data_IF_551421783747
#
_entry.id   IF_551421783747
#
_cell.length_a   1.000
_cell.length_b   1.000
_cell.length_c   1.000
_cell.angle_alpha   90.00
_cell.angle_beta   90.00
_cell.angle_gamma   90.00
#
_symmetry.space_group_name_H-M   'P 1'
#
loop_
_entity.id
_entity.type
_entity.pdbx_description
1 polymer ?
#
# COMPACT_ATOMS: atom_id res chain seq x y z
N UNK A 1 -9.73 11.13 -6.16
CA UNK A 1 -10.48 12.41 -5.39
C UNK A 1 -10.54 11.10 -3.68
N UNK A 2 -9.47 11.94 -2.45
CA UNK A 2 -10.68 11.11 -1.47
C UNK A 2 -11.81 11.51 -0.44
N UNK A 3 -12.78 11.27 -0.51
CA UNK A 3 -13.71 10.92 0.28
C UNK A 3 -13.64 10.81 1.66
N UNK A 4 -15.27 10.22 2.21
CA UNK A 4 -15.20 10.81 4.03
C UNK A 4 -14.61 8.76 4.35
N UNK A 5 -14.83 7.89 3.78
CA UNK A 5 -14.39 6.36 3.74
C UNK A 5 -12.81 6.75 4.31
N UNK A 6 -12.07 7.55 3.60
CA UNK A 6 -10.54 7.71 3.62
C UNK A 6 -10.42 8.25 5.23
N UNK A 7 -11.30 9.48 5.65
CA UNK A 7 -10.85 9.96 6.32
C UNK A 7 -10.53 9.18 8.16
N UNK A 8 -11.19 8.39 8.23
CA UNK A 8 -10.25 6.77 9.18
C UNK A 8 -9.14 6.94 9.52
N UNK A 9 -8.65 6.76 8.19
CA UNK A 9 -7.41 5.93 7.86
C UNK A 9 -6.17 7.41 8.19
N UNK A 10 -6.77 8.74 7.24
CA UNK A 10 -6.42 9.94 7.79
C UNK A 10 -6.53 10.59 9.38
N UNK A 11 -7.28 10.53 10.22
CA UNK A 11 -7.61 10.84 11.37
C UNK A 11 -6.24 9.73 12.20
N UNK A 12 -6.14 8.34 12.13
CA UNK A 12 -5.11 7.84 12.35
C UNK A 12 -3.97 8.17 12.31
N UNK A 13 -3.79 8.31 10.96
CA UNK A 13 -1.86 9.11 11.07
C UNK A 13 -1.71 10.19 11.84
N UNK A 14 -3.10 11.46 12.01
CA UNK A 14 -2.99 12.38 12.91
C UNK A 14 -2.72 12.03 13.86
N UNK A 15 -3.55 10.99 14.91
CA UNK A 15 -3.12 10.57 15.98
C UNK A 15 -1.61 10.12 16.27
N UNK A 16 -1.35 9.60 15.08
CA UNK A 16 0.08 8.97 15.46
C UNK A 16 0.87 10.31 15.35
N UNK A 17 0.79 11.24 14.49
CA UNK A 17 1.52 12.41 14.41
C UNK A 17 1.44 13.21 15.60
N UNK A 18 0.29 13.50 16.59
CA UNK A 18 0.08 14.09 17.40
C UNK A 18 0.86 13.18 18.82
N UNK A 19 1.06 12.00 18.50
CA UNK A 19 1.81 11.21 19.78
C UNK A 19 3.34 11.01 19.53
N UNK A 20 3.85 11.80 18.33
CA UNK A 20 4.86 11.99 18.30
C UNK A 20 5.74 11.42 17.01
N UNK A 21 5.20 10.52 16.26
CA UNK A 21 5.48 9.97 15.47
C UNK A 21 5.48 10.41 13.86
N UNK A 22 6.34 10.05 12.98
CA UNK A 22 6.66 10.69 12.10
C UNK A 22 5.58 9.79 10.62
N UNK A 23 4.29 10.81 10.58
CA UNK A 23 3.54 9.63 9.27
C UNK A 23 4.32 9.59 7.69
N UNK A 24 4.01 8.61 7.28
CA UNK A 24 4.05 8.61 6.15
C UNK A 24 3.25 8.43 5.21
N UNK A 25 2.78 9.13 4.35
CA UNK A 25 1.26 9.45 3.48
C UNK A 25 1.62 9.10 2.32
N UNK A 26 1.07 7.32 1.95
CA UNK A 26 1.88 7.14 1.06
C UNK A 26 0.76 6.89 0.49
N UNK A 27 0.92 7.39 -1.03
CA UNK A 27 0.25 7.10 -3.07
C UNK A 27 0.54 6.07 -3.23
N UNK A 28 -0.67 5.63 -3.83
CA UNK A 28 -0.30 3.81 -5.08
C UNK A 28 -0.09 4.95 -6.44
N UNK A 29 0.54 5.29 -6.65
CA UNK A 29 0.43 5.89 -8.38
C UNK A 29 1.07 4.64 -9.26
N UNK A 30 2.31 3.51 -9.00
CA UNK A 30 2.22 2.46 -9.58
C UNK A 30 1.33 2.23 -9.18
N UNK A 31 0.52 1.49 -8.13
CA UNK A 31 -0.26 0.38 -7.46
C UNK A 31 -2.21 0.96 -8.31
N UNK A 32 -2.33 2.37 -8.29
CA UNK A 32 -2.93 3.13 -9.19
C UNK A 32 -3.38 2.55 -10.24
N UNK A 33 -1.77 2.10 -10.99
CA UNK A 33 -2.06 2.06 -12.93
C UNK A 33 -2.34 0.67 -12.91
N UNK A 34 -1.93 -0.18 -12.35
CA UNK A 34 -2.65 -1.62 -12.29
C UNK A 34 -3.85 -1.78 -11.82
N UNK A 35 -4.41 -1.35 -11.10
CA UNK A 35 -5.97 -1.10 -10.25
C UNK A 35 -5.26 -2.35 -9.23
N UNK A 36 -6.54 -1.33 -7.82
CA UNK A 36 -6.51 -2.60 -6.38
C UNK A 36 -7.84 -3.15 -7.30
N UNK A 37 -7.85 -5.05 -6.93
CA UNK A 37 -8.92 -5.85 -7.13
C UNK A 37 -10.17 -5.62 -6.40
N UNK A 38 -10.05 -4.94 -4.75
CA UNK A 38 -10.55 -4.44 -4.00
C UNK A 38 -12.34 -3.94 -4.67
N UNK A 39 -13.04 -4.90 -5.24
CA UNK A 39 -14.53 -3.72 -5.26
C UNK A 39 -14.38 -3.12 -6.84
N UNK A 40 -13.55 -3.08 -8.20
CA UNK A 40 -14.41 -2.51 -9.15
C UNK A 40 -13.46 -3.38 -10.64
N UNK A 41 -14.65 -3.47 -11.26
CA UNK A 41 -14.50 -4.41 -12.15
C UNK A 41 -14.31 -3.41 -14.03
N UNK A 42 -13.62 -2.39 -13.86
CA UNK A 42 -13.37 -0.89 -15.19
C UNK A 42 -11.81 -1.09 -15.06
N UNK A 43 -11.55 -1.41 -16.39
CA UNK A 43 -10.22 -0.99 -16.89
C UNK A 43 -10.13 0.37 -16.22
N UNK A 44 -9.13 0.93 -15.92
CA UNK A 44 -8.35 2.30 -15.84
C UNK A 44 -7.44 2.79 -16.97
N UNK A 45 -7.98 3.98 -16.88
CA UNK A 45 -7.33 4.70 -18.14
C UNK A 45 -5.99 4.74 -17.95
N UNK A 46 -5.21 4.84 -18.56
CA UNK A 46 -3.99 4.85 -17.77
C UNK A 46 -2.95 6.44 -18.23
N UNK A 47 -2.96 6.33 -16.81
CA UNK A 47 -2.27 8.09 -16.12
C UNK A 47 -0.95 8.13 -16.71
N UNK A 48 -0.62 9.46 -17.07
CA UNK A 48 0.63 9.44 -17.47
C UNK A 48 1.31 10.27 -16.34
N UNK A 49 2.67 10.07 -16.17
CA UNK A 49 3.67 10.98 -14.99
C UNK A 49 3.39 12.15 -14.92
N UNK A 50 2.49 12.92 -15.43
CA UNK A 50 1.93 14.46 -15.04
C UNK A 50 1.09 14.51 -14.44
N UNK A 51 -0.24 13.86 -14.89
CA UNK A 51 -1.36 14.02 -13.79
C UNK A 51 -0.87 12.98 -12.78
N UNK A 52 -0.25 11.99 -12.86
CA UNK A 52 0.11 11.12 -11.43
C UNK A 52 0.72 12.36 -10.53
N UNK A 53 1.55 13.75 -10.94
CA UNK A 53 2.16 14.18 -10.23
C UNK A 53 0.86 15.31 -10.04
N UNK A 54 -0.39 15.48 -10.55
CA UNK A 54 -0.75 16.39 -10.10
C UNK A 54 -1.87 15.91 -9.66
N UNK A 55 -2.30 15.03 -9.13
CA UNK A 55 -2.87 14.29 -8.15
C UNK A 55 -2.41 13.89 -6.85
N UNK A 56 -1.16 13.90 -7.31
CA UNK A 56 -0.32 14.08 -5.64
C UNK A 56 -0.41 14.83 -4.93
N UNK A 57 -0.14 16.04 -5.71
CA UNK A 57 -0.33 17.26 -5.45
C UNK A 57 -1.76 17.79 -4.81
N UNK A 58 -2.97 17.73 -5.30
CA UNK A 58 -4.05 17.63 -4.99
C UNK A 58 -4.39 16.87 -3.97
N UNK A 59 -3.68 15.80 -3.55
CA UNK A 59 -4.28 14.81 -2.40
C UNK A 59 -3.75 15.35 -1.05
N UNK A 60 -1.98 15.80 -1.50
CA UNK A 60 -1.45 16.36 -0.27
C UNK A 60 -2.13 17.56 0.37
N UNK A 61 -2.89 18.59 -0.95
CA UNK A 61 -3.92 19.97 -0.36
C UNK A 61 -4.98 19.10 0.62
N UNK A 62 -5.32 18.18 0.39
CA UNK A 62 -6.56 17.89 0.96
C UNK A 62 -5.89 17.29 2.55
N UNK A 63 -4.71 16.38 2.83
CA UNK A 63 -3.79 15.84 3.69
C UNK A 63 -3.40 16.79 4.49
N UNK A 64 -3.43 18.02 4.04
CA UNK A 64 -2.47 19.30 4.81
C UNK A 64 -3.60 19.85 5.87
N UNK A 65 -4.79 19.78 5.40
CA UNK A 65 -6.05 20.07 6.69
C UNK A 65 -5.92 19.34 7.79
N UNK A 66 -5.07 17.97 7.86
CA UNK A 66 -5.83 17.32 9.20
C UNK A 66 -3.85 16.89 9.71
N UNK A 67 -2.86 16.35 8.78
CA UNK A 67 -1.76 16.23 9.25
C UNK A 67 -0.24 17.83 8.58
N UNK A 68 0.04 17.85 9.77
CA UNK A 68 1.56 18.61 9.48
C UNK A 68 2.96 18.32 8.21
N UNK A 69 2.57 18.62 7.12
CA UNK A 69 3.68 18.66 6.48
C UNK A 69 4.97 19.62 6.56
N UNK A 70 4.55 21.09 6.81
CA UNK A 70 5.27 22.21 6.61
C UNK A 70 6.38 22.45 7.59
N UNK A 71 5.76 22.17 8.90
CA UNK A 71 6.54 22.77 10.22
C UNK A 71 7.93 21.96 9.80
N UNK A 72 8.98 22.86 11.14
CA UNK A 72 10.02 22.28 11.30
C UNK A 72 10.44 20.79 12.39
N UNK A 73 9.12 20.70 12.87
CA UNK A 73 8.77 19.40 13.74
C UNK A 73 9.78 18.22 13.41
N UNK A 74 10.04 17.29 13.76
CA UNK A 74 10.95 16.25 13.49
C UNK A 74 10.03 15.24 13.10
N UNK A 75 9.08 15.45 13.67
CA UNK A 75 7.97 14.45 13.29
C UNK A 75 6.82 14.52 12.10
N UNK A 76 7.14 15.87 11.58
CA UNK A 76 6.08 16.24 10.31
C UNK A 76 6.22 15.16 8.70
N UNK A 77 4.82 14.98 8.75
CA UNK A 77 4.36 14.32 7.72
C UNK A 77 5.11 14.26 6.67
N UNK A 78 5.25 12.96 5.72
CA UNK A 78 6.09 13.23 4.11
C UNK A 78 5.00 11.97 3.53
N UNK A 79 4.80 13.31 2.60
CA UNK A 79 4.18 12.31 1.51
C UNK A 79 5.43 11.87 0.25
N UNK A 80 5.01 10.15 0.10
CA UNK A 80 6.10 9.12 -0.84
C UNK A 80 4.54 8.72 -1.34
N UNK A 81 5.46 8.74 -2.84
CA UNK A 81 4.67 7.95 -3.86
C UNK A 81 5.41 6.55 -4.80
N UNK A 82 4.93 5.35 -4.42
CA UNK A 82 4.87 4.03 -4.71
C UNK A 82 5.25 4.16 -6.42
N UNK A 83 5.21 4.66 -7.04
CA UNK A 83 5.92 5.00 -8.68
C UNK A 83 7.23 5.46 -8.18
N UNK A 84 7.46 6.01 -7.21
CA UNK A 84 9.55 6.34 -7.64
C UNK A 84 10.12 5.64 -7.33
N UNK A 85 9.90 4.15 -6.46
CA UNK A 85 10.30 3.13 -6.56
C UNK A 85 10.16 2.06 -7.48
N UNK A 86 8.63 1.90 -7.76
CA UNK A 86 8.66 0.56 -8.43
C UNK A 86 8.73 0.61 -10.08
N UNK A 87 8.52 2.06 -10.64
CA UNK A 87 9.27 2.32 -12.09
C UNK A 87 10.22 2.05 -12.65
N UNK A 88 11.40 2.07 -11.71
CA UNK A 88 12.62 1.15 -11.89
C UNK A 88 12.78 -0.27 -12.08
N UNK A 89 11.99 -1.46 -11.68
CA UNK A 89 11.75 -2.64 -12.00
C UNK A 89 11.46 -2.88 -12.81
N UNK A 90 12.54 -3.56 -13.56
CA UNK A 90 11.65 -5.09 -14.85
C UNK A 90 10.55 -5.64 -13.91
N UNK A 91 10.27 -6.40 -15.20
CA UNK A 91 9.29 -7.34 -14.39
C UNK A 91 10.33 -8.90 -14.35
N UNK A 92 11.26 -9.07 -15.12
CA UNK A 92 12.72 -10.17 -14.55
C UNK A 92 13.22 -9.91 -12.98
N UNK A 93 13.44 -8.32 -12.69
CA UNK A 93 14.11 -8.33 -11.37
C UNK A 93 13.18 -8.19 -10.38
N UNK A 94 11.71 -8.11 -10.39
CA UNK A 94 10.61 -8.06 -9.71
C UNK A 94 10.32 -9.25 -9.18
N UNK A 95 10.23 -10.27 -10.25
CA UNK A 95 10.03 -11.60 -10.01
C UNK A 95 11.55 -12.21 -9.01
N UNK A 96 12.35 -12.48 -9.91
CA UNK A 96 13.61 -12.42 -9.52
C UNK A 96 13.86 -12.12 -7.80
N UNK A 97 13.79 -10.85 -7.55
CA UNK A 97 13.75 -10.67 -6.51
C UNK A 97 13.51 -10.59 -5.12
N UNK A 98 11.81 -10.20 -5.63
CA UNK A 98 10.86 -9.69 -4.77
C UNK A 98 9.55 -11.19 -5.07
N UNK A 99 9.54 -11.55 -5.86
CA UNK A 99 8.98 -13.05 -6.04
C UNK A 99 9.16 -13.96 -5.26
N UNK A 100 10.53 -14.67 -5.04
CA UNK A 100 10.98 -15.72 -4.16
C UNK A 100 10.56 -15.42 -2.99
N UNK A 101 10.26 -14.28 -2.06
CA UNK A 101 9.98 -14.01 -1.01
C UNK A 101 8.92 -14.58 -0.25
N UNK A 102 8.08 -14.55 -1.12
CA UNK A 102 6.47 -15.10 -0.43
C UNK A 102 6.15 -16.34 -1.77
N UNK A 103 6.08 -17.22 -1.10
CA UNK A 103 5.36 -18.72 -1.21
C UNK A 103 3.75 -18.36 -1.84
N UNK A 104 3.50 -19.48 -3.18
CA UNK A 104 2.20 -19.15 -3.27
C UNK A 104 1.33 -19.76 -2.55
N UNK A 105 1.82 -20.66 -1.69
CA UNK A 105 0.58 -21.56 -0.70
C UNK A 105 0.62 -20.05 0.52
N UNK A 106 1.21 -19.03 0.42
CA UNK A 106 1.17 -18.27 1.67
C UNK A 106 -0.06 -16.93 0.80
N UNK A 107 0.04 -16.90 -0.23
CA UNK A 107 -0.67 -16.08 -1.10
C UNK A 107 -1.87 -16.72 -1.19
N UNK A 108 -2.28 -17.53 -1.47
CA UNK A 108 -3.70 -18.18 -1.77
C UNK A 108 -4.30 -18.98 0.10
N UNK A 109 -3.52 -18.42 1.19
CA UNK A 109 -3.99 -18.59 2.16
C UNK A 109 -4.87 -17.37 2.72
N UNK A 110 -4.27 -16.48 1.97
CA UNK A 110 -5.25 -15.07 2.04
C UNK A 110 -7.07 -15.22 2.34
N UNK A 111 -7.72 -15.06 3.38
CA UNK A 111 -9.38 -15.22 3.02
C UNK A 111 -9.71 -14.37 1.84
N UNK A 112 -9.58 -12.90 1.47
CA UNK A 112 -9.55 -12.68 0.07
C UNK A 112 -9.15 -13.20 -0.87
N UNK A 113 -8.35 -13.78 -1.09
CA UNK A 113 -7.58 -14.90 -1.95
C UNK A 113 -8.45 -15.96 -2.13
N UNK A 114 -8.69 -16.43 -0.87
CA UNK A 114 -9.40 -17.81 -0.88
C UNK A 114 -11.28 -17.64 -1.56
N UNK A 115 -11.92 -16.63 -1.44
CA UNK A 115 -13.43 -16.92 -1.60
C UNK A 115 -13.19 -16.39 -3.02
N UNK A 116 -12.03 -15.89 -3.57
CA UNK A 116 -12.47 -15.69 -5.07
C UNK A 116 -12.26 -17.28 -6.07
N UNK A 117 -10.92 -18.04 -5.28
CA UNK A 117 -11.02 -19.42 -5.43
C UNK A 117 -12.07 -20.11 -5.78
N UNK A 118 -12.66 -20.24 -4.28
CA UNK A 118 -13.55 -21.26 -4.09
C UNK A 118 -15.05 -20.63 -4.86
N UNK A 119 -14.81 -19.60 -5.70
CA UNK A 119 -16.14 -19.43 -6.10
C UNK A 119 -17.65 -18.81 -5.43
N UNK A 120 -17.31 -18.48 -3.84
CA UNK A 120 -18.40 -17.95 -2.99
C UNK A 120 -18.50 -16.82 -3.78
N UNK A 121 -20.40 -16.89 -3.34
CA UNK A 121 -20.53 -15.16 -3.90
C UNK A 121 -21.00 -15.10 -5.55
N UNK A 122 -20.17 -15.89 -6.41
CA UNK A 122 -20.60 -16.05 -7.88
C UNK A 122 -19.29 -15.12 -8.57
N UNK A 123 -18.40 -14.89 -7.44
CA UNK A 123 -16.71 -14.56 -8.33
C UNK A 123 -16.25 -15.42 -9.35
N UNK A 124 -15.97 -14.22 -10.06
CA UNK A 124 -15.02 -15.01 -11.31
C UNK A 124 -13.62 -15.08 -10.51
N UNK A 125 -13.09 -16.07 -11.24
CA UNK A 125 -11.87 -16.50 -10.98
C UNK A 125 -10.47 -15.39 -10.67
N UNK A 126 -9.27 -15.20 -10.15
CA UNK A 126 -8.52 -14.15 -10.12
C UNK A 126 -7.68 -13.99 -10.99
N UNK A 127 -7.28 -12.46 -11.61
CA UNK A 127 -6.20 -12.84 -12.45
C UNK A 127 -4.90 -12.68 -11.82
N UNK A 128 -3.66 -12.79 -12.86
CA UNK A 128 -2.37 -12.24 -12.32
C UNK A 128 -2.37 -11.49 -11.86
N UNK A 129 -2.67 -10.19 -12.18
CA UNK A 129 -2.44 -9.03 -11.79
C UNK A 129 -3.28 -8.94 -10.47
N UNK A 130 -4.21 -8.94 -10.48
CA UNK A 130 -5.08 -9.03 -8.63
C UNK A 130 -4.33 -9.62 -7.61
N UNK A 131 -3.84 -11.11 -8.79
CA UNK A 131 -2.95 -12.24 -7.37
C UNK A 131 -1.76 -11.90 -6.58
N UNK A 132 -1.19 -11.01 -8.11
CA UNK A 132 0.10 -10.34 -7.83
C UNK A 132 0.53 -8.88 -6.81
N UNK A 133 -1.17 -8.55 -7.08
CA UNK A 133 -1.36 -6.98 -6.38
C UNK A 133 -0.47 -6.85 -4.56
N UNK A 134 -0.64 -8.20 -3.85
CA UNK A 134 -0.45 -8.09 -2.66
C UNK A 134 1.44 -8.15 -2.62
N UNK A 135 1.97 -8.54 -3.76
CA UNK A 135 3.62 -8.71 -3.58
C UNK A 135 3.81 -6.59 -3.53
N UNK A 136 3.65 -6.37 -4.58
CA UNK A 136 3.48 -4.95 -4.86
C UNK A 136 3.46 -4.24 -3.23
N UNK A 137 2.24 -4.51 -2.67
CA UNK A 137 1.74 -3.26 -1.69
C UNK A 137 2.55 -3.94 -0.52
N UNK A 138 3.14 -5.46 -0.24
CA UNK A 138 4.11 -5.65 0.41
C UNK A 138 5.41 -5.22 0.32
N UNK A 139 5.92 -5.34 -1.00
CA UNK A 139 7.68 -4.25 -1.06
C UNK A 139 7.27 -2.71 -0.85
N UNK A 140 6.10 -2.40 -0.90
CA UNK A 140 6.04 -1.22 -0.88
C UNK A 140 6.78 -0.54 1.21
N UNK A 141 6.21 -1.76 1.84
CA UNK A 141 6.64 -1.64 3.32
C UNK A 141 7.60 -1.93 3.47
N UNK A 142 8.43 -3.12 2.83
CA UNK A 142 9.43 -3.37 2.74
C UNK A 142 10.69 -1.83 2.42
N UNK A 143 10.26 -1.24 1.05
CA UNK A 143 11.11 -0.50 0.57
C UNK A 143 10.99 1.30 1.88
N UNK A 144 9.91 0.96 2.20
CA UNK A 144 9.49 2.23 3.52
C UNK A 144 10.10 1.99 4.99
N UNK A 145 10.41 0.24 4.94
CA UNK A 145 10.87 0.20 6.25
C UNK A 145 12.56 0.36 6.08
N UNK A 146 12.93 -0.29 5.02
CA UNK A 146 14.73 0.03 4.46
C UNK A 146 14.98 1.70 4.21
N UNK A 147 14.02 2.20 3.92
CA UNK A 147 14.70 3.70 3.71
C UNK A 147 14.30 4.81 4.56
N UNK A 148 13.09 4.09 5.14
CA UNK A 148 12.40 5.55 6.00
C UNK A 148 12.65 4.67 7.60
N UNK A 149 13.17 4.03 7.95
CA UNK A 149 12.79 2.88 9.06
C UNK A 149 11.24 3.24 9.26
N UNK A 150 10.42 2.49 8.60
CA UNK A 150 8.83 2.29 8.80
C UNK A 150 8.59 1.21 9.21
N UNK A 151 8.61 1.05 10.42
CA UNK A 151 7.54 -0.22 11.30
C UNK A 151 6.24 -0.07 11.80
N UNK A 152 5.30 0.60 10.99
CA UNK A 152 4.18 0.41 11.01
C UNK A 152 3.39 0.39 9.78
N UNK A 153 2.34 -0.48 9.35
CA UNK A 153 1.72 0.13 8.17
C UNK A 153 0.11 0.62 8.73
N UNK A 154 -0.58 1.16 8.22
CA UNK A 154 -2.01 1.52 8.68
C UNK A 154 -2.95 1.29 7.39
N UNK A 155 -4.30 0.99 7.78
CA UNK A 155 -5.09 0.77 6.62
C UNK A 155 -6.38 0.17 7.37
N UNK A 156 -7.08 0.10 5.60
CA UNK A 156 -8.54 -0.69 6.15
C UNK A 156 -8.96 -1.73 6.59
N UNK A 157 -9.74 -2.76 7.18
CA UNK A 157 -9.47 -4.07 7.71
C UNK A 157 -9.68 -4.93 6.52
N UNK A 158 -9.57 -4.31 4.73
CA UNK A 158 -9.79 -5.01 3.74
C UNK A 158 -8.23 -5.05 3.03
N UNK A 159 -7.54 -4.51 4.05
CA UNK A 159 -5.92 -4.30 3.94
C UNK A 159 -5.21 -5.09 4.32
N UNK A 160 -5.48 -5.86 5.28
CA UNK A 160 -5.05 -6.91 6.26
C UNK A 160 -3.93 -7.92 5.65
N UNK A 161 -4.33 -8.48 4.29
CA UNK A 161 -4.01 -9.50 3.78
C UNK A 161 -2.36 -8.86 3.06
N UNK A 162 -2.60 -7.93 2.50
CA UNK A 162 -1.75 -6.76 1.51
C UNK A 162 -0.62 -6.64 2.74
N UNK A 163 -0.75 -5.83 3.96
CA UNK A 163 -0.14 -5.17 4.81
C UNK A 163 0.68 -6.54 5.56
N UNK A 164 -0.06 -7.69 5.79
CA UNK A 164 0.70 -8.99 6.73
C UNK A 164 1.87 -9.28 5.84
N UNK A 165 1.56 -8.99 4.34
CA UNK A 165 2.47 -10.04 3.20
C UNK A 165 3.97 -8.52 3.49
N UNK A 166 3.70 -7.38 3.67
CA UNK A 166 4.60 -6.63 3.71
C UNK A 166 5.80 -7.19 4.97
N UNK A 167 4.98 -7.31 6.11
CA UNK A 167 5.47 -7.63 7.32
C UNK A 167 6.16 -8.82 7.53
N UNK A 168 5.72 -9.90 6.40
CA UNK A 168 6.67 -11.26 6.12
C UNK A 168 7.78 -10.86 5.33
N UNK A 169 7.77 -10.19 4.79
CA UNK A 169 8.52 -10.11 3.92
C UNK A 169 10.05 -9.26 4.11
N UNK A 170 9.70 -8.24 5.30
CA UNK A 170 10.62 -7.41 6.07
C UNK A 170 10.90 -8.63 6.80
N UNK A 171 10.39 -9.56 7.57
CA UNK A 171 10.90 -10.53 8.26
C UNK A 171 11.83 -11.56 7.77
N UNK A 172 11.57 -11.62 6.63
CA UNK A 172 12.54 -12.63 5.43
C UNK A 172 13.89 -12.47 5.13
N UNK A 173 13.65 -10.66 4.97
CA UNK A 173 15.20 -10.41 4.09
C UNK A 173 16.04 -9.51 5.23
N UNK A 174 15.87 -9.50 6.48
CA UNK A 174 16.31 -8.43 7.46
C UNK A 174 16.17 -9.32 8.94
N UNK A 175 14.78 -9.81 8.91
CA UNK A 175 15.07 -10.23 10.66
C UNK A 175 13.99 -9.00 11.40
N UNK A 176 14.02 -8.06 10.65
CA UNK A 176 13.30 -7.24 11.28
C UNK A 176 11.84 -7.45 11.83
N UNK A 177 11.27 -6.38 12.83
CA UNK A 177 9.82 -6.65 13.49
C UNK A 177 8.86 -5.36 12.90
N UNK A 178 8.39 -5.53 11.92
CA UNK A 178 7.22 -4.65 11.48
C UNK A 178 5.63 -5.30 11.63
N UNK A 179 4.87 -3.82 11.46
CA UNK A 179 3.91 -4.18 12.69
C UNK A 179 2.64 -3.70 11.37
N UNK A 180 1.18 -3.87 11.63
CA UNK A 180 0.41 -4.17 10.97
C UNK A 180 -0.79 -3.46 11.51
N UNK A 181 -1.67 -2.33 11.15
CA UNK A 181 -2.83 -2.37 12.16
C UNK A 181 -4.09 -2.16 11.33
N UNK A 182 -4.93 -2.32 11.15
CA UNK A 182 -6.24 -1.77 10.56
C UNK A 182 -7.36 -1.64 11.31
N UNK A 183 -8.20 -0.66 10.65
CA UNK A 183 -9.69 -0.32 11.15
C UNK A 183 -10.57 -0.94 10.78
N UNK A 184 -11.64 -1.04 11.20
CA UNK A 184 -12.91 -1.20 10.40
C UNK A 184 -12.86 -0.12 9.43
N UNK A 185 -13.86 -0.61 8.26
CA UNK A 185 -14.25 0.46 7.54
C UNK A 185 -16.12 0.84 8.00
#
# INVERSE_FOLDING_TARGET
SLHIGHLVGVMMLRHFQRSGHKPLALIGGATGMIGDPSGKSQERVLIDEAMLRHNQECIKAQLSKFLDFDSDAPNKAELVNNYDWMKNFTFLDFIRNIGKLITVNYMMSKDSVKRRFTGENGADGMSFTEFSYQLLQGYDFVYLNETKNCKLQLGGADQWGNITTGTEMIRKISGAEAYALTCPL
#
